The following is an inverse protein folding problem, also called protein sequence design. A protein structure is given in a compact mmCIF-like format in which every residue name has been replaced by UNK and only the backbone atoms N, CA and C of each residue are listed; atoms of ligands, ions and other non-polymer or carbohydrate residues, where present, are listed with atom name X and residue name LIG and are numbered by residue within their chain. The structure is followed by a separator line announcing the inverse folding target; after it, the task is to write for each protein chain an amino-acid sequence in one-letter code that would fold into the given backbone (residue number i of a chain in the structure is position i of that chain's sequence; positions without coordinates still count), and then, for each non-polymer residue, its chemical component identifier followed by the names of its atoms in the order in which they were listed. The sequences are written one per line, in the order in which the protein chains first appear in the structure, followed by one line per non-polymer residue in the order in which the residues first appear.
data_IF_173743284372
#
_entry.id   IF_173743284372
#
_cell.length_a   1.000
_cell.length_b   1.000
_cell.length_c   1.000
_cell.angle_alpha   90.00
_cell.angle_beta   90.00
_cell.angle_gamma   90.00
#
_symmetry.space_group_name_H-M   'P 1'
#
loop_
_entity.id
_entity.type
_entity.pdbx_description
1 polymer ?
#
# COMPACT_ATOMS: atom_id res chain seq x y z
N UNK A 1 -15.96 20.87 -6.03
CA UNK A 1 -15.72 19.68 -5.06
C UNK A 1 -16.18 20.04 -3.83
N UNK A 2 -15.24 20.49 -3.13
CA UNK A 2 -15.18 20.47 -1.45
C UNK A 2 -15.79 21.58 -1.21
N UNK A 3 -16.12 22.90 -1.82
CA UNK A 3 -16.68 24.05 -2.26
C UNK A 3 -18.19 23.85 -2.57
N UNK A 4 -18.55 22.45 -3.39
CA UNK A 4 -19.68 22.66 -3.82
C UNK A 4 -20.92 21.63 -2.95
N UNK A 5 -19.92 20.52 -2.68
CA UNK A 5 -21.14 19.83 -1.57
C UNK A 5 -20.61 19.39 -0.31
N UNK A 6 -19.62 20.54 0.05
CA UNK A 6 -19.59 20.95 1.91
C UNK A 6 -18.17 19.73 2.37
N UNK A 7 -17.89 20.22 3.42
CA UNK A 7 -16.52 19.96 3.79
C UNK A 7 -16.70 18.52 4.74
N UNK A 8 -18.50 18.19 4.91
CA UNK A 8 -18.81 16.87 5.63
C UNK A 8 -19.03 16.05 5.05
N UNK A 9 -18.91 16.46 3.53
CA UNK A 9 -19.74 15.39 2.32
C UNK A 9 -17.86 15.30 1.56
N UNK A 10 -16.75 15.78 2.22
CA UNK A 10 -15.55 15.38 1.72
C UNK A 10 -14.26 15.20 2.45
N UNK A 11 -13.63 14.52 2.04
CA UNK A 11 -11.90 14.14 2.88
C UNK A 11 -11.15 14.37 2.20
N UNK A 12 -10.12 15.07 2.15
CA UNK A 12 -8.91 14.89 1.80
C UNK A 12 -7.95 13.89 2.43
N UNK A 13 -7.33 12.66 1.53
CA UNK A 13 -6.24 11.72 1.82
C UNK A 13 -4.97 12.23 1.50
N UNK A 14 -3.84 12.40 1.80
CA UNK A 14 -2.80 12.91 0.70
C UNK A 14 -1.57 11.98 1.61
N UNK A 15 -1.04 11.42 0.24
CA UNK A 15 -0.10 10.20 0.94
C UNK A 15 0.94 10.84 0.48
N UNK A 16 2.16 10.73 1.76
CA UNK A 16 3.56 10.80 1.59
C UNK A 16 4.39 10.65 1.90
N UNK A 17 6.18 10.61 1.20
CA UNK A 17 7.10 9.74 1.70
C UNK A 17 7.40 10.10 2.91
N UNK A 18 7.75 9.27 3.83
CA UNK A 18 8.71 9.69 5.26
C UNK A 18 9.69 8.73 5.11
N UNK A 19 10.89 9.08 4.45
CA UNK A 19 12.27 8.64 4.49
C UNK A 19 12.92 8.34 5.28
N UNK A 20 13.92 6.88 5.38
CA UNK A 20 14.57 7.33 6.42
C UNK A 20 16.12 7.25 6.10
N UNK A 21 16.99 7.93 6.98
CA UNK A 21 18.24 7.79 6.78
C UNK A 21 19.21 6.93 7.37
N UNK A 22 19.79 6.06 7.10
CA UNK A 22 20.24 5.06 7.68
C UNK A 22 22.03 5.68 8.56
N UNK A 23 22.14 7.14 7.73
CA UNK A 23 23.74 7.46 8.09
C UNK A 23 22.87 8.47 9.74
N UNK A 24 21.88 8.94 9.25
CA UNK A 24 21.41 9.37 11.03
C UNK A 24 20.88 8.77 11.91
N UNK A 25 20.25 7.23 11.48
CA UNK A 25 19.65 6.46 12.19
C UNK A 25 17.84 6.86 12.47
N UNK A 26 17.83 7.96 11.93
CA UNK A 26 16.37 8.60 12.05
C UNK A 26 15.29 8.65 10.67
N UNK A 27 13.62 8.70 10.56
CA UNK A 27 12.95 9.03 9.86
C UNK A 27 12.83 10.70 10.04
N UNK A 28 13.11 11.06 8.47
CA UNK A 28 13.07 12.52 8.18
C UNK A 28 11.59 12.81 7.56
N UNK A 29 10.76 13.83 8.55
CA UNK A 29 9.76 14.04 8.47
C UNK A 29 9.51 15.72 7.83
N UNK A 30 10.27 16.11 7.51
CA UNK A 30 10.14 17.43 6.39
C UNK A 30 10.00 17.31 5.30
N UNK A 31 10.39 16.30 4.42
CA UNK A 31 9.93 16.44 2.97
C UNK A 31 7.86 16.18 3.23
N UNK A 32 7.81 15.72 4.39
CA UNK A 32 6.22 15.65 4.45
C UNK A 32 5.50 16.76 4.77
N UNK A 33 6.15 17.81 5.74
CA UNK A 33 6.15 18.68 6.31
C UNK A 33 5.80 19.85 5.20
N UNK A 34 6.79 19.68 4.00
CA UNK A 34 6.84 20.62 2.77
C UNK A 34 5.65 20.09 1.83
N UNK A 35 5.48 18.60 1.84
CA UNK A 35 4.41 18.15 0.60
C UNK A 35 2.98 19.10 1.62
N UNK A 36 2.92 18.96 2.63
CA UNK A 36 1.67 19.50 3.20
C UNK A 36 1.26 20.72 2.95
N UNK A 37 2.83 21.68 3.37
CA UNK A 37 2.12 22.94 2.87
C UNK A 37 2.55 23.36 1.28
N UNK A 38 2.30 22.64 0.10
CA UNK A 38 2.16 22.74 -0.99
C UNK A 38 1.09 22.79 -1.00
N UNK A 39 0.20 21.83 -0.86
CA UNK A 39 -1.40 21.37 -0.54
C UNK A 39 -2.10 22.25 0.07
N UNK A 40 -1.50 23.26 0.80
CA UNK A 40 -2.02 24.47 1.76
C UNK A 40 -2.43 25.24 0.76
N UNK A 41 -0.93 25.32 -0.18
CA UNK A 41 -0.33 26.57 -0.64
C UNK A 41 -1.81 27.29 -2.40
N UNK A 42 -2.39 25.68 -1.91
CA UNK A 42 -3.39 25.50 -3.42
C UNK A 42 -4.80 25.50 -2.76
N UNK A 43 -4.98 25.94 -1.20
CA UNK A 43 -6.24 26.01 -0.49
C UNK A 43 -6.91 24.85 -0.37
N UNK A 44 -5.74 23.58 0.00
CA UNK A 44 -6.49 22.01 0.05
C UNK A 44 -5.71 21.51 1.54
N UNK A 45 -6.75 21.69 2.68
CA UNK A 45 -6.17 21.18 3.78
C UNK A 45 -6.79 19.33 3.68
N UNK A 46 -5.54 18.75 4.07
CA UNK A 46 -5.69 17.58 4.07
C UNK A 46 -6.51 16.97 5.55
N UNK A 47 -7.19 15.71 5.85
CA UNK A 47 -8.10 15.75 6.82
C UNK A 47 -7.25 14.70 7.24
N UNK A 48 -6.96 13.19 6.53
CA UNK A 48 -5.94 12.36 6.61
C UNK A 48 -4.54 12.29 6.23
N UNK A 49 -3.44 11.80 6.73
CA UNK A 49 -2.59 11.50 6.25
C UNK A 49 -1.71 10.65 6.36
N UNK A 50 -1.30 9.35 4.96
CA UNK A 50 -0.84 8.28 4.39
C UNK A 50 0.64 8.29 4.95
N UNK A 51 1.42 8.21 5.65
CA UNK A 51 2.68 8.55 5.79
C UNK A 51 3.41 7.09 5.67
N UNK A 52 3.57 6.61 4.12
CA UNK A 52 4.75 5.66 3.78
C UNK A 52 6.04 5.84 4.23
N UNK A 53 6.50 4.49 4.35
CA UNK A 53 7.91 4.79 5.07
C UNK A 53 8.12 2.79 4.92
N UNK A 54 9.63 3.00 4.39
CA UNK A 54 10.22 0.98 4.84
C UNK A 54 9.94 1.21 6.08
N UNK A 55 9.70 1.74 7.50
CA UNK A 55 9.36 1.07 8.46
C UNK A 55 8.31 1.37 9.68
N UNK A 56 8.08 1.47 10.65
CA UNK A 56 6.85 2.13 11.66
C UNK A 56 7.66 3.22 11.68
N UNK A 57 6.87 4.08 11.61
CA UNK A 57 6.77 5.55 11.84
C UNK A 57 6.56 6.09 13.48
N UNK A 58 8.06 6.26 14.12
CA UNK A 58 7.79 6.41 15.46
C UNK A 58 6.84 6.95 16.08
N UNK A 59 5.69 7.01 17.11
CA UNK A 59 4.85 7.92 17.60
C UNK A 59 5.49 9.22 17.70
N UNK A 60 6.64 9.47 18.44
CA UNK A 60 7.16 11.22 18.70
C UNK A 60 7.41 11.76 17.00
N UNK A 61 7.25 11.00 15.97
CA UNK A 61 7.85 11.51 14.83
C UNK A 61 6.23 11.89 14.16
N UNK A 62 5.52 10.70 14.35
CA UNK A 62 3.91 11.20 14.08
C UNK A 62 2.71 12.31 14.68
N UNK A 63 3.38 12.62 16.19
CA UNK A 63 2.84 13.37 17.10
C UNK A 63 3.54 14.95 16.38
N UNK A 64 4.82 15.07 15.74
CA UNK A 64 5.73 16.24 14.98
C UNK A 64 4.58 16.34 13.92
N UNK A 65 4.75 15.43 12.43
CA UNK A 65 3.90 15.72 12.37
C UNK A 65 2.54 16.07 11.95
N UNK A 66 1.66 15.74 12.80
CA UNK A 66 0.54 15.97 13.40
C UNK A 66 0.26 17.65 13.90
N UNK A 67 1.22 17.65 14.55
CA UNK A 67 1.58 18.90 14.85
C UNK A 67 1.71 20.36 13.89
N UNK A 68 2.85 20.04 13.02
CA UNK A 68 2.96 20.90 11.82
C UNK A 68 2.19 20.84 10.51
N UNK A 69 1.49 20.03 10.39
CA UNK A 69 0.46 19.95 9.71
C UNK A 69 -0.83 20.13 9.79
N UNK A 70 -1.19 20.74 11.17
CA UNK A 70 -2.27 20.94 12.16
C UNK A 70 -3.53 20.05 11.74
N UNK A 71 -3.30 18.48 11.64
CA UNK A 71 -4.09 17.48 11.55
C UNK A 71 -4.20 16.97 12.93
N UNK A 72 -5.26 16.08 13.38
CA UNK A 72 -5.72 15.24 14.84
C UNK A 72 -4.36 13.50 14.28
N UNK A 73 -3.54 13.57 15.76
CA UNK A 73 -2.56 12.60 15.45
C UNK A 73 -3.36 11.19 14.90
N UNK A 74 -4.42 10.73 15.38
CA UNK A 74 -5.72 9.71 14.33
C UNK A 74 -5.46 9.69 13.55
N UNK A 75 -5.10 10.98 12.70
CA UNK A 75 -5.65 11.20 11.36
C UNK A 75 -4.02 10.72 10.52
N UNK A 76 -2.71 10.93 11.17
CA UNK A 76 -1.38 10.61 10.62
C UNK A 76 -1.46 9.17 11.37
N UNK A 77 -1.34 8.12 9.49
CA UNK A 77 -1.25 6.88 9.66
C UNK A 77 -0.42 6.33 9.13
N UNK A 78 0.83 5.95 9.84
CA UNK A 78 2.32 4.94 9.54
C UNK A 78 2.23 3.65 8.47
N UNK A 79 2.08 3.54 7.41
CA UNK A 79 1.93 2.73 6.26
C UNK A 79 3.65 2.45 6.16
N UNK A 80 3.86 1.10 6.85
CA UNK A 80 5.41 0.62 6.39
C UNK A 80 5.63 -0.42 5.04
N UNK A 81 6.27 -0.56 4.57
CA UNK A 81 6.61 -1.28 3.40
C UNK A 81 5.88 -2.87 4.05
N UNK A 82 5.63 -3.73 3.33
CA UNK A 82 5.18 -4.86 3.54
C UNK A 82 5.08 -5.86 2.28
N UNK A 83 5.29 -7.44 2.93
CA UNK A 83 5.88 -8.02 1.54
C UNK A 83 4.74 -8.77 0.91
N UNK A 84 3.32 -8.05 1.50
CA UNK A 84 2.11 -8.87 0.12
C UNK A 84 1.26 -7.58 0.66
N UNK A 85 0.49 -7.14 -0.62
CA UNK A 85 -0.40 -5.93 -0.72
C UNK A 85 -1.74 -6.50 0.00
N UNK A 86 -2.16 -7.92 0.50
CA UNK A 86 -2.88 -8.15 1.21
C UNK A 86 -2.87 -7.98 2.56
N UNK A 87 -2.15 -7.26 3.10
CA UNK A 87 -1.73 -7.26 4.62
C UNK A 87 -2.12 -5.42 4.29
N UNK A 88 -1.91 -4.36 3.82
CA UNK A 88 -2.32 -3.52 3.67
C UNK A 88 -3.67 -2.63 4.67
N UNK A 89 -4.66 -3.62 3.97
CA UNK A 89 -6.25 -3.69 5.05
C UNK A 89 -6.37 -3.60 6.23
N UNK A 90 -5.49 -4.70 6.83
CA UNK A 90 -5.47 -5.20 8.26
C UNK A 90 -4.34 -3.64 9.03
N UNK A 91 -3.32 -3.51 8.11
CA UNK A 91 -2.33 -2.30 8.96
C UNK A 91 -3.42 -0.99 8.99
N UNK A 92 -3.90 -0.71 8.50
CA UNK A 92 -5.25 0.38 7.94
C UNK A 92 -5.76 0.46 9.15
N UNK A 93 -6.70 -0.65 9.45
CA UNK A 93 -7.37 -1.40 10.53
C UNK A 93 -7.16 -1.13 11.54
N UNK A 94 -5.84 -1.69 11.75
CA UNK A 94 -5.39 -1.43 13.43
C UNK A 94 -4.93 -0.07 13.62
N UNK A 95 -4.94 0.80 12.71
CA UNK A 95 -5.07 2.22 13.13
C UNK A 95 -5.87 3.10 13.21
N UNK A 96 -6.93 2.62 12.92
CA UNK A 96 -8.47 3.01 12.87
C UNK A 96 -8.40 4.02 12.00
N UNK A 97 -7.76 3.87 10.54
CA UNK A 97 -8.42 4.66 9.51
C UNK A 97 -9.83 4.76 9.14
N UNK A 98 -10.36 3.61 9.22
CA UNK A 98 -11.81 3.28 8.74
C UNK A 98 -12.50 3.96 9.56
N UNK A 99 -12.68 3.36 10.87
CA UNK A 99 -13.19 4.23 11.87
C UNK A 99 -13.33 5.86 12.08
N UNK A 100 -12.12 6.19 11.59
CA UNK A 100 -12.34 7.63 11.68
C UNK A 100 -12.46 7.90 10.44
N UNK A 101 -12.34 7.59 9.29
CA UNK A 101 -13.39 7.74 7.81
C UNK A 101 -15.14 8.23 8.21
N UNK A 102 -15.66 6.74 8.92
CA UNK A 102 -16.91 6.26 9.27
C UNK A 102 -17.63 7.31 9.97
N UNK A 103 -16.73 7.63 11.00
CA UNK A 103 -17.03 9.23 12.41
C UNK A 103 -17.35 10.16 11.34
N UNK A 104 -16.77 10.53 10.66
CA UNK A 104 -16.27 11.91 10.15
C UNK A 104 -17.61 12.29 9.10
N UNK A 105 -17.74 11.22 8.47
CA UNK A 105 -19.05 10.86 7.83
C UNK A 105 -20.56 10.55 8.19
N UNK A 106 -20.61 10.56 9.65
CA UNK A 106 -21.34 10.29 10.37
C UNK A 106 -22.13 8.59 9.91
N UNK A 107 -21.20 8.01 9.45
CA UNK A 107 -21.82 6.60 8.80
C UNK A 107 -21.57 5.62 10.10
N UNK A 108 -23.21 5.04 10.11
CA UNK A 108 -22.82 3.96 11.00
C UNK A 108 -22.76 2.62 10.56
N UNK A 109 -21.68 1.98 10.44
CA UNK A 109 -21.07 1.11 9.77
C UNK A 109 -20.63 -0.08 10.97
N UNK A 110 -20.60 -1.39 10.78
CA UNK A 110 -20.57 -2.57 11.52
C UNK A 110 -18.61 -2.44 11.11
N UNK A 111 -18.36 -2.98 12.42
CA UNK A 111 -16.92 -3.02 12.40
C UNK A 111 -16.34 -4.18 10.90
N UNK A 112 -15.17 -3.61 9.82
CA UNK A 112 -15.12 -4.14 8.76
C UNK A 112 -14.59 -5.80 8.88
N UNK A 113 -15.06 -6.63 8.29
CA UNK A 113 -14.80 -8.03 8.44
C UNK A 113 -13.74 -8.47 7.13
N UNK A 114 -12.45 -8.87 8.36
CA UNK A 114 -11.59 -8.86 7.21
C UNK A 114 -11.12 -10.24 7.00
N UNK A 115 -12.01 -11.39 7.35
CA UNK A 115 -11.34 -12.75 7.10
C UNK A 115 -11.24 -13.18 5.59
N UNK A 116 -11.69 -12.60 4.57
CA UNK A 116 -10.74 -13.09 3.43
C UNK A 116 -9.86 -12.63 2.99
N UNK A 117 -9.49 -11.46 3.64
CA UNK A 117 -7.47 -10.79 3.37
C UNK A 117 -6.78 -11.92 4.30
N UNK A 118 -7.66 -12.31 5.52
CA UNK A 118 -7.12 -13.18 6.60
C UNK A 118 -6.29 -14.42 5.83
N UNK A 119 -7.42 -14.83 5.34
CA UNK A 119 -7.25 -15.89 4.27
C UNK A 119 -6.28 -16.33 3.36
N UNK A 120 -6.64 -15.35 2.65
CA UNK A 120 -5.27 -14.97 1.22
C UNK A 120 -3.83 -14.75 2.04
N UNK A 121 -3.86 -13.96 3.01
CA UNK A 121 -2.67 -13.43 3.51
C UNK A 121 -1.99 -15.77 4.11
N UNK A 122 -3.05 -16.25 4.39
CA UNK A 122 -2.81 -17.70 5.06
C UNK A 122 -2.18 -18.78 3.69
N UNK A 123 -2.85 -18.45 2.65
CA UNK A 123 -2.93 -19.53 1.53
C UNK A 123 -1.43 -18.90 0.89
N UNK A 124 -1.49 -17.31 1.23
CA UNK A 124 -0.10 -17.02 0.51
C UNK A 124 1.76 -17.61 1.05
N UNK A 125 0.91 -17.69 2.60
CA UNK A 125 2.33 -17.99 3.55
C UNK A 125 2.09 -19.70 3.76
N UNK A 126 1.46 -20.54 3.14
CA UNK A 126 1.52 -21.99 3.40
C UNK A 126 1.25 -22.41 2.41
N UNK A 127 1.88 -23.04 0.95
CA UNK A 127 1.66 -23.48 -0.37
C UNK A 127 1.81 -24.54 0.02
N UNK A 128 1.09 -25.71 -0.75
CA UNK A 128 1.24 -26.86 -0.48
C UNK A 128 2.41 -27.50 -1.69
N UNK A 129 2.48 -26.74 -2.36
CA UNK A 129 3.43 -27.03 -3.61
C UNK A 129 3.84 -26.02 -4.39
N UNK A 130 4.44 -26.23 -5.46
CA UNK A 130 5.29 -25.34 -6.30
C UNK A 130 5.01 -25.38 -7.59
N UNK A 131 4.59 -24.52 -8.37
CA UNK A 131 5.05 -24.87 -9.84
C UNK A 131 5.57 -23.46 -10.92
N UNK A 132 6.03 -23.82 -11.48
CA UNK A 132 7.00 -22.48 -12.56
C UNK A 132 6.23 -22.59 -13.67
N UNK A 133 5.96 -21.20 -13.92
CA UNK A 133 4.98 -20.93 -14.62
C UNK A 133 6.15 -19.98 -15.92
N UNK A 134 5.96 -20.42 -17.37
CA UNK A 134 7.23 -19.92 -18.18
C UNK A 134 6.27 -18.23 -19.00
N UNK A 135 6.69 -16.96 -18.44
CA UNK A 135 6.35 -15.70 -19.07
C UNK A 135 7.01 -15.47 -20.23
N UNK A 136 6.43 -15.71 -21.28
CA UNK A 136 7.15 -14.87 -22.48
C UNK A 136 6.43 -13.27 -22.73
N UNK A 137 7.22 -12.61 -22.49
CA UNK A 137 6.67 -10.68 -22.82
C UNK A 137 7.81 -10.22 -23.74
N UNK A 138 7.72 -9.57 -24.09
CA UNK A 138 8.27 -8.08 -25.23
C UNK A 138 9.17 -7.12 -24.30
N UNK A 139 8.44 -6.89 -23.12
CA UNK A 139 8.99 -6.33 -21.88
C UNK A 139 9.11 -6.67 -20.65
N UNK A 140 9.89 -7.87 -20.72
CA UNK A 140 9.64 -8.64 -19.12
C UNK A 140 10.51 -7.58 -17.57
N UNK A 141 11.59 -6.48 -18.37
CA UNK A 141 12.46 -5.67 -17.81
C UNK A 141 11.60 -4.53 -16.94
N UNK A 142 10.39 -5.03 -17.33
CA UNK A 142 9.07 -3.77 -16.75
C UNK A 142 8.29 -5.06 -16.13
N UNK A 143 8.32 -5.49 -14.58
CA UNK A 143 7.36 -5.98 -13.93
C UNK A 143 5.94 -5.80 -13.98
N UNK A 144 5.59 -4.04 -14.04
CA UNK A 144 4.66 -3.30 -14.08
C UNK A 144 3.53 -3.70 -15.09
N UNK A 145 4.18 -4.03 -16.63
CA UNK A 145 3.97 -4.23 -17.50
C UNK A 145 2.90 -5.46 -17.54
N UNK A 146 3.09 -6.39 -16.74
CA UNK A 146 2.23 -7.59 -16.58
C UNK A 146 1.62 -7.60 -14.87
N UNK A 147 1.98 -7.13 -14.15
CA UNK A 147 1.62 -7.04 -13.17
C UNK A 147 0.18 -7.51 -12.67
N UNK A 148 -1.37 -7.03 -13.77
CA UNK A 148 -2.27 -8.13 -13.33
C UNK A 148 -2.69 -9.48 -13.77
N UNK A 149 -1.54 -9.88 -14.57
CA UNK A 149 -1.50 -10.96 -14.95
C UNK A 149 -0.84 -11.69 -14.01
N UNK A 150 0.14 -11.27 -13.36
CA UNK A 150 1.04 -11.98 -12.46
C UNK A 150 0.39 -11.93 -11.11
N UNK A 151 -1.46 -11.03 -10.64
CA UNK A 151 -1.70 -11.20 -9.90
C UNK A 151 -2.54 -12.32 -9.57
N UNK A 152 -3.54 -12.54 -10.85
CA UNK A 152 -4.18 -13.36 -11.71
C UNK A 152 -3.56 -14.96 -11.29
N UNK A 153 -2.44 -14.99 -11.69
CA UNK A 153 -1.96 -16.50 -11.39
C UNK A 153 -1.70 -16.49 -10.33
N UNK A 154 -0.92 -15.62 -9.38
CA UNK A 154 -1.19 -15.95 -7.98
C UNK A 154 -2.43 -16.05 -7.56
N UNK A 155 -3.56 -15.54 -7.64
CA UNK A 155 -5.03 -16.19 -7.11
C UNK A 155 -5.28 -17.30 -7.69
N UNK A 156 -4.64 -18.08 -9.07
CA UNK A 156 -4.74 -19.01 -9.51
C UNK A 156 -4.17 -19.99 -7.88
N UNK A 157 -2.91 -19.93 -8.25
CA UNK A 157 -2.22 -20.83 -6.82
C UNK A 157 -2.69 -20.52 -5.73
N UNK A 158 -3.26 -19.29 -4.98
CA UNK A 158 -3.95 -19.64 -3.60
C UNK A 158 -4.92 -20.51 -3.91
N UNK A 159 -5.79 -20.30 -4.58
CA UNK A 159 -7.01 -21.78 -4.67
C UNK A 159 -6.36 -22.75 -4.42
N UNK A 160 -5.52 -23.23 -5.39
CA UNK A 160 -5.02 -24.74 -5.38
C UNK A 160 -4.43 -25.41 -5.20
N UNK A 161 -3.64 -24.46 -3.79
CA UNK A 161 -2.69 -24.38 -2.74
C UNK A 161 -1.35 -24.46 -3.58
N UNK A 162 -0.87 -24.00 -4.19
CA UNK A 162 -0.11 -24.08 -5.04
C UNK A 162 0.91 -22.51 -5.11
N UNK A 163 1.70 -22.58 -4.59
CA UNK A 163 2.82 -21.21 -5.10
C UNK A 163 3.40 -21.14 -6.54
N UNK A 164 3.02 -20.05 -7.19
CA UNK A 164 3.13 -20.33 -8.78
C UNK A 164 4.59 -19.12 -8.99
N UNK A 165 5.59 -20.13 -9.39
CA UNK A 165 7.20 -19.29 -9.39
C UNK A 165 7.06 -19.13 -11.21
N UNK A 166 7.12 -17.81 -11.05
CA UNK A 166 7.35 -17.16 -12.63
C UNK A 166 8.99 -17.06 -13.04
N UNK A 167 8.71 -18.12 -14.27
CA UNK A 167 10.46 -17.71 -15.13
C UNK A 167 10.16 -16.61 -16.65
N UNK A 168 10.80 -15.62 -16.54
CA UNK A 168 10.34 -14.78 -17.54
C UNK A 168 11.09 -14.81 -18.85
N UNK A 169 10.68 -15.36 -19.97
CA UNK A 169 11.70 -15.31 -21.40
C UNK A 169 11.31 -14.60 -22.10
N UNK A 170 11.94 -13.65 -22.56
CA UNK A 170 12.23 -12.93 -23.72
C UNK A 170 11.91 -13.10 -25.05
N UNK A 171 10.75 -12.44 -25.51
CA UNK A 171 10.54 -13.14 -26.86
C UNK A 171 11.80 -13.05 -27.85
N UNK A 172 12.92 -12.08 -27.96
CA UNK A 172 13.91 -11.87 -28.97
C UNK A 172 14.97 -13.29 -28.21
N UNK A 173 14.70 -13.96 -27.54
CA UNK A 173 15.83 -15.07 -27.21
C UNK A 173 15.24 -16.21 -27.12
N UNK A 174 14.24 -16.64 -28.04
CA UNK A 174 13.22 -17.91 -27.93
C UNK A 174 13.94 -18.82 -28.68
N UNK A 175 15.05 -18.44 -29.55
CA UNK A 175 15.83 -19.36 -30.36
C UNK A 175 16.42 -20.59 -29.90
N UNK A 176 17.19 -19.69 -29.04
CA UNK A 176 18.14 -21.14 -27.78
C UNK A 176 17.89 -21.41 -26.25
N UNK A 177 16.61 -21.44 -26.23
CA UNK A 177 16.08 -21.51 -24.61
C UNK A 177 15.39 -22.95 -24.76
N UNK A 178 14.03 -23.16 -25.64
CA UNK A 178 13.56 -23.46 -25.39
C UNK A 178 13.60 -24.89 -26.12
N UNK A 179 15.17 -25.47 -26.56
CA UNK A 179 15.76 -26.55 -27.46
C UNK A 179 16.02 -27.25 -26.15
N UNK A 180 16.35 -27.09 -24.91
CA UNK A 180 16.78 -27.78 -23.86
C UNK A 180 15.33 -28.13 -22.38
N UNK A 181 14.29 -28.25 -23.03
CA UNK A 181 13.33 -29.18 -22.14
C UNK A 181 13.27 -30.38 -23.20
#
# INVERSE_FOLDING_TARGET
MAVEIGREHTLFMHLTLVPYMAASGEVKTKPTQHSVKELLSIGIQPDILICRSDRAVPANERAKIALFCNVPEKAVISLKDVDSIYKIPGLLKSQGLDDYICKRFSLNCPEANLSEWEQVIFEEANPVSEVTIGMVGKYIELPDAYKSVIEALKHGGLKNSVCIRQDSCQRQHQTDRFTRC
#
